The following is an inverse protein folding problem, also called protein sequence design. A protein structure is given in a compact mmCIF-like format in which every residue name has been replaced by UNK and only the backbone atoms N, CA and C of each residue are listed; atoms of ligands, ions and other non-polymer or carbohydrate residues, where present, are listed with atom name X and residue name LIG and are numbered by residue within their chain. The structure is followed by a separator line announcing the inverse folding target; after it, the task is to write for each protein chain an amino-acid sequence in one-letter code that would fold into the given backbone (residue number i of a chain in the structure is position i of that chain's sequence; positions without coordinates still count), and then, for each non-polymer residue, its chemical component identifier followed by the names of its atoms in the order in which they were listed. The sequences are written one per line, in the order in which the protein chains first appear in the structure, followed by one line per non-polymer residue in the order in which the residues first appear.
data_IF_440946139543
#
_entry.id   IF_440946139543
#
_cell.length_a   1.000
_cell.length_b   1.000
_cell.length_c   1.000
_cell.angle_alpha   90.00
_cell.angle_beta   90.00
_cell.angle_gamma   90.00
#
_symmetry.space_group_name_H-M   'P 1'
#
loop_
_entity.id
_entity.type
_entity.pdbx_description
1 polymer ?
#
# COMPACT_ATOMS: atom_id res chain seq x y z
N UNK A 1 -35.11 5.72 1.67
CA UNK A 1 -36.08 6.10 0.55
C UNK A 1 -36.03 6.55 -1.45
N UNK A 2 -34.43 6.47 -1.70
CA UNK A 2 -34.33 6.02 -3.12
C UNK A 2 -34.01 4.91 -3.81
N UNK A 3 -33.69 4.05 -3.01
CA UNK A 3 -33.98 2.37 -3.03
C UNK A 3 -35.64 2.20 -3.74
N UNK A 4 -36.53 2.30 -2.49
CA UNK A 4 -37.54 2.11 -2.30
C UNK A 4 -38.40 2.78 -3.64
N UNK A 5 -38.31 3.89 -4.49
CA UNK A 5 -38.79 4.32 -5.59
C UNK A 5 -38.65 3.56 -6.84
N UNK A 6 -36.83 3.30 -6.53
CA UNK A 6 -36.45 2.41 -7.53
C UNK A 6 -37.19 1.08 -8.08
N UNK A 7 -37.33 0.32 -7.13
CA UNK A 7 -37.85 -0.92 -6.75
C UNK A 7 -39.66 -0.49 -7.37
N UNK A 8 -40.01 0.23 -6.71
CA UNK A 8 -41.67 0.52 -7.55
C UNK A 8 -41.90 0.88 -9.41
N UNK A 9 -40.64 1.17 -9.90
CA UNK A 9 -40.48 1.54 -11.36
C UNK A 9 -40.29 0.03 -11.95
N UNK A 10 -39.44 -1.13 -11.15
CA UNK A 10 -39.36 -1.91 -12.11
C UNK A 10 -40.64 -3.27 -11.87
N UNK A 11 -41.42 -2.59 -10.94
CA UNK A 11 -43.01 -3.62 -11.36
C UNK A 11 -44.08 -3.21 -11.68
N UNK A 12 -43.64 -1.81 -12.40
CA UNK A 12 -44.63 -1.35 -13.23
C UNK A 12 -44.45 -1.20 -14.93
N UNK A 13 -43.32 -1.93 -15.52
CA UNK A 13 -43.21 -1.89 -16.69
C UNK A 13 -42.72 -2.86 -17.55
N UNK A 14 -43.69 -3.34 -18.37
CA UNK A 14 -43.85 -4.65 -19.52
C UNK A 14 -42.15 -4.57 -19.97
N UNK A 15 -41.10 -4.13 -19.65
CA UNK A 15 -39.93 -4.82 -20.08
C UNK A 15 -39.39 -6.46 -20.72
N UNK A 16 -38.85 -5.97 -21.70
CA UNK A 16 -38.17 -6.89 -22.94
C UNK A 16 -37.71 -8.07 -22.07
N UNK A 17 -37.04 -9.27 -22.40
CA UNK A 17 -36.21 -9.81 -21.58
C UNK A 17 -35.11 -9.92 -21.81
N UNK A 18 -34.49 -8.87 -22.77
CA UNK A 18 -33.02 -8.33 -22.79
C UNK A 18 -32.72 -7.21 -22.27
N UNK A 19 -33.61 -6.32 -21.67
CA UNK A 19 -33.95 -5.23 -20.96
C UNK A 19 -33.55 -5.75 -19.72
N UNK A 20 -34.31 -6.56 -18.61
CA UNK A 20 -34.14 -7.57 -17.82
C UNK A 20 -32.94 -8.75 -17.04
N UNK A 21 -32.01 -8.31 -18.14
CA UNK A 21 -31.02 -9.37 -18.39
C UNK A 21 -29.59 -8.13 -18.10
N UNK A 22 -29.99 -6.89 -18.71
CA UNK A 22 -28.97 -5.83 -18.48
C UNK A 22 -29.32 -5.27 -17.12
N UNK A 23 -30.37 -4.99 -16.86
CA UNK A 23 -30.65 -4.35 -15.47
C UNK A 23 -30.61 -5.53 -14.31
N UNK A 24 -30.25 -6.79 -14.62
CA UNK A 24 -30.13 -7.79 -13.08
C UNK A 24 -28.59 -7.41 -13.37
N UNK A 25 -27.42 -7.67 -14.55
CA UNK A 25 -26.41 -7.36 -14.48
C UNK A 25 -25.76 -5.91 -13.81
N UNK A 26 -26.47 -4.86 -14.24
CA UNK A 26 -26.58 -3.51 -13.75
C UNK A 26 -26.77 -3.70 -11.91
N UNK A 27 -27.45 -4.37 -11.36
CA UNK A 27 -27.79 -4.78 -10.08
C UNK A 27 -26.87 -5.39 -9.32
N UNK A 28 -26.51 -6.49 -10.72
CA UNK A 28 -25.13 -7.25 -9.79
C UNK A 28 -24.16 -6.86 -9.66
N UNK A 29 -23.86 -5.80 -10.50
CA UNK A 29 -22.65 -5.04 -10.83
C UNK A 29 -22.71 -3.67 -9.54
N UNK A 30 -23.93 -3.41 -9.23
CA UNK A 30 -24.05 -2.35 -8.08
C UNK A 30 -23.90 -3.22 -6.60
N UNK A 31 -24.63 -4.40 -6.86
CA UNK A 31 -24.52 -5.25 -5.29
C UNK A 31 -23.59 -5.56 -5.01
N UNK A 32 -22.24 -6.01 -6.05
CA UNK A 32 -20.56 -5.90 -5.35
C UNK A 32 -20.40 -5.13 -5.10
N UNK A 33 -20.31 -3.49 -5.18
CA UNK A 33 -20.48 -2.25 -4.90
C UNK A 33 -20.87 -2.09 -3.80
N UNK A 34 -21.92 -2.85 -2.96
CA UNK A 34 -22.21 -2.78 -1.39
C UNK A 34 -20.44 -2.98 -0.80
N UNK A 35 -20.11 -1.98 -0.83
CA UNK A 35 -18.83 -1.93 0.06
C UNK A 35 -18.96 -2.28 2.05
N UNK A 36 -18.80 -3.62 1.94
CA UNK A 36 -18.84 -3.87 3.27
C UNK A 36 -18.25 -2.71 4.66
N UNK A 37 -19.45 -2.27 5.06
CA UNK A 37 -19.11 -1.07 6.57
C UNK A 37 -19.26 -2.17 7.47
N UNK A 38 -17.99 -2.56 7.69
CA UNK A 38 -17.14 -3.30 8.88
C UNK A 38 -17.48 -2.51 10.28
N UNK A 39 -17.36 -2.94 11.31
CA UNK A 39 -17.11 -2.23 12.57
C UNK A 39 -15.78 -2.29 12.76
N UNK A 40 -15.51 -0.82 13.47
CA UNK A 40 -13.96 -0.34 13.80
C UNK A 40 -13.53 -1.82 14.66
N UNK A 41 -13.95 -2.48 15.24
CA UNK A 41 -13.18 -3.85 16.04
C UNK A 41 -12.78 -4.75 15.01
N UNK A 42 -13.16 -5.15 13.50
CA UNK A 42 -13.08 -5.84 12.25
C UNK A 42 -11.89 -5.39 11.48
N UNK A 43 -11.50 -4.01 11.49
CA UNK A 43 -10.56 -3.30 10.55
C UNK A 43 -8.99 -4.09 10.94
N UNK A 44 -8.25 -4.46 9.79
CA UNK A 44 -6.72 -4.54 10.01
C UNK A 44 -6.04 -3.86 9.45
N UNK A 45 -4.88 -3.89 9.90
CA UNK A 45 -3.26 -3.01 9.65
C UNK A 45 -3.35 -3.37 7.81
N UNK A 46 -3.32 -2.46 6.85
CA UNK A 46 -2.86 -2.57 5.59
C UNK A 46 -4.86 -2.79 4.71
N UNK A 47 -6.23 -2.39 5.53
CA UNK A 47 -7.04 -1.89 4.77
C UNK A 47 -7.29 -0.45 4.41
N UNK A 48 -8.09 0.21 3.44
CA UNK A 48 -8.43 1.43 3.14
C UNK A 48 -9.26 1.52 3.56
N UNK A 49 -9.49 2.76 4.18
CA UNK A 49 -11.02 3.41 4.49
C UNK A 49 -10.97 4.56 3.76
N UNK A 50 -12.38 4.76 3.79
CA UNK A 50 -13.35 6.17 2.90
C UNK A 50 -13.91 6.92 4.15
N UNK A 51 -12.83 7.75 4.92
CA UNK A 51 -12.72 8.70 5.46
C UNK A 51 -12.80 10.02 5.54
N UNK A 52 -14.18 10.87 5.45
CA UNK A 52 -14.03 12.41 5.04
C UNK A 52 -13.95 12.75 3.54
N UNK A 53 -14.43 11.48 2.76
CA UNK A 53 -13.59 11.90 1.35
C UNK A 53 -12.40 11.64 1.24
N UNK A 54 -11.67 11.32 2.20
CA UNK A 54 -10.10 11.29 1.96
C UNK A 54 -9.83 9.32 2.40
N UNK A 55 -8.88 8.61 1.27
CA UNK A 55 -8.61 7.54 1.67
C UNK A 55 -7.51 7.12 2.09
N UNK A 56 -7.88 6.38 3.49
CA UNK A 56 -6.94 6.35 4.88
C UNK A 56 -6.52 4.87 4.70
N UNK A 57 -4.97 4.37 4.55
CA UNK A 57 -4.57 2.95 4.64
C UNK A 57 -3.91 2.60 5.94
N UNK A 58 -4.98 1.85 6.98
CA UNK A 58 -4.65 1.47 8.13
C UNK A 58 -2.76 1.21 8.13
N UNK A 59 -1.81 1.88 8.86
CA UNK A 59 -0.79 1.33 9.01
C UNK A 59 -0.58 0.56 10.22
N UNK A 60 -1.39 1.06 11.71
CA UNK A 60 -1.06 0.60 12.58
C UNK A 60 -2.61 1.10 13.74
N UNK A 61 -3.19 -0.12 14.89
CA UNK A 61 -4.09 -0.39 15.38
C UNK A 61 -3.44 -0.58 16.57
N UNK A 62 -3.84 0.36 17.97
CA UNK A 62 -3.46 0.47 18.95
C UNK A 62 -4.97 0.28 19.82
N UNK A 63 -5.30 -0.63 20.46
CA UNK A 63 -6.56 -1.14 21.49
C UNK A 63 -5.85 -0.46 22.53
N UNK A 64 -7.16 0.10 23.04
CA UNK A 64 -7.01 0.40 24.60
C UNK A 64 -8.49 -0.07 25.24
N UNK A 65 -8.30 -0.92 26.25
CA UNK A 65 -9.00 -1.70 26.72
C UNK A 65 -9.84 -0.84 27.91
N UNK A 66 -11.11 -0.53 28.07
CA UNK A 66 -11.59 0.22 29.04
C UNK A 66 -10.83 0.14 30.67
N UNK A 67 -10.80 1.14 31.42
CA UNK A 67 -10.38 0.69 32.67
C UNK A 67 -11.51 1.05 33.66
N UNK A 68 -13.21 1.11 33.53
CA UNK A 68 -13.93 0.99 34.34
C UNK A 68 -14.94 0.24 33.68
N UNK A 69 -16.09 0.13 34.21
CA UNK A 69 -17.25 -0.83 33.83
C UNK A 69 -17.86 -0.35 32.74
N UNK A 70 -18.90 -0.39 32.10
CA UNK A 70 -19.16 0.15 31.12
C UNK A 70 -18.65 0.97 29.77
N UNK A 71 -17.26 1.66 30.21
CA UNK A 71 -17.02 2.02 29.19
C UNK A 71 -16.34 0.86 27.79
N UNK A 72 -16.54 2.14 26.44
CA UNK A 72 -16.26 1.53 25.01
C UNK A 72 -14.62 1.14 25.41
N UNK A 73 -14.37 0.10 24.64
CA UNK A 73 -13.15 -0.43 23.98
C UNK A 73 -12.95 0.65 22.86
N UNK A 74 -11.41 1.22 22.61
CA UNK A 74 -10.96 2.32 21.94
C UNK A 74 -10.45 2.11 20.93
N UNK A 75 -10.07 1.94 19.78
CA UNK A 75 -9.31 1.53 18.60
C UNK A 75 -8.33 3.39 18.16
N UNK A 76 -7.56 2.90 18.72
CA UNK A 76 -6.40 3.86 18.12
C UNK A 76 -6.07 3.71 16.70
N UNK A 77 -6.23 4.16 15.81
CA UNK A 77 -5.75 3.39 14.46
C UNK A 77 -4.94 5.32 14.01
N UNK A 78 -3.83 4.50 13.44
CA UNK A 78 -2.93 5.94 12.42
C UNK A 78 -3.34 4.90 11.49
N UNK A 79 -3.37 6.09 10.39
CA UNK A 79 -3.82 6.16 9.26
C UNK A 79 -2.68 7.08 8.01
N UNK A 80 -2.24 6.39 7.25
CA UNK A 80 -1.74 7.59 5.95
C UNK A 80 -2.43 7.55 4.95
N UNK A 81 -2.53 8.62 4.33
CA UNK A 81 -3.56 9.30 3.21
C UNK A 81 -2.72 8.66 1.98
N UNK A 82 -3.46 7.96 1.12
CA UNK A 82 -3.13 7.34 -0.39
C UNK A 82 -2.22 8.36 -1.20
N UNK A 83 -3.26 9.32 -1.22
CA UNK A 83 -2.64 10.68 -2.02
C UNK A 83 -1.57 11.60 -1.51
N UNK A 84 -1.58 11.92 -0.13
CA UNK A 84 -0.59 12.50 0.59
C UNK A 84 0.81 12.17 1.03
N UNK A 85 0.25 11.26 1.28
CA UNK A 85 1.20 10.57 2.42
C UNK A 85 1.14 11.18 3.68
N UNK A 86 0.00 12.06 4.10
CA UNK A 86 -0.06 12.64 5.42
C UNK A 86 -0.45 11.31 6.37
N UNK A 87 0.05 11.47 7.57
CA UNK A 87 -0.21 10.88 8.82
C UNK A 87 -1.46 11.36 9.78
N UNK A 88 -2.42 10.61 9.69
CA UNK A 88 -3.44 10.97 10.64
C UNK A 88 -4.13 9.72 11.52
N UNK A 89 -4.37 10.14 12.43
CA UNK A 89 -4.48 9.55 13.78
C UNK A 89 -5.78 10.05 13.97
N UNK A 90 -6.45 8.46 14.30
CA UNK A 90 -8.26 8.66 14.67
C UNK A 90 -8.17 8.12 15.96
N UNK A 91 -9.18 8.14 16.80
CA UNK A 91 -10.13 6.94 17.58
C UNK A 91 -11.34 6.79 17.23
N UNK A 92 -11.89 5.27 17.32
CA UNK A 92 -13.12 5.11 16.76
C UNK A 92 -13.54 4.04 18.11
N UNK A 93 -14.66 3.95 18.31
CA UNK A 93 -15.42 3.08 19.60
C UNK A 93 -15.50 2.02 18.35
N UNK A 94 -15.59 0.36 19.00
CA UNK A 94 -15.30 -1.05 18.50
C UNK A 94 -16.51 -1.03 17.56
N UNK A 95 -17.75 -0.29 18.24
CA UNK A 95 -18.99 -0.04 17.51
C UNK A 95 -19.52 0.27 16.35
N UNK A 96 -18.52 1.63 16.07
CA UNK A 96 -18.64 2.52 14.97
C UNK A 96 -18.35 1.73 14.11
N UNK A 97 -18.86 2.11 12.69
CA UNK A 97 -19.46 1.99 11.50
C UNK A 97 -18.18 2.61 10.92
N UNK A 98 -17.49 2.28 9.51
CA UNK A 98 -16.38 2.76 8.99
C UNK A 98 -16.53 2.30 7.36
N UNK A 99 -16.63 2.85 6.64
CA UNK A 99 -16.84 3.14 5.29
C UNK A 99 -15.19 2.25 4.54
N UNK A 100 -15.02 0.81 3.84
CA UNK A 100 -14.17 0.16 3.74
C UNK A 100 -13.84 0.40 2.43
N UNK A 101 -12.90 0.46 1.44
CA UNK A 101 -12.98 0.65 0.11
C UNK A 101 -11.54 -0.74 0.28
N UNK A 102 -12.21 -1.56 -1.23
CA UNK A 102 -11.41 -2.57 -1.59
C UNK A 102 -10.53 -2.09 -2.85
N UNK A 103 -9.26 -2.36 -2.60
CA UNK A 103 -8.41 -1.79 -3.55
C UNK A 103 -8.39 -3.38 -4.19
N UNK A 104 -8.13 -3.11 -5.89
CA UNK A 104 -7.25 -3.57 -6.40
C UNK A 104 -5.92 -3.55 -6.68
N UNK A 105 -5.11 -5.13 -6.10
CA UNK A 105 -3.70 -4.58 -6.72
C UNK A 105 -3.55 -5.31 -8.08
N UNK A 106 -2.54 -5.18 -8.53
CA UNK A 106 -1.72 -5.44 -9.83
C UNK A 106 -0.34 -5.62 -9.71
N UNK A 107 0.00 -6.53 -10.32
CA UNK A 107 1.46 -6.81 -10.57
C UNK A 107 1.89 -5.79 -11.84
N UNK A 108 2.81 -5.03 -11.18
CA UNK A 108 4.16 -4.26 -12.41
C UNK A 108 5.11 -4.24 -12.91
N UNK A 109 5.88 -4.05 -13.60
CA UNK A 109 7.23 -4.32 -14.12
C UNK A 109 7.31 -2.66 -14.19
N UNK A 110 8.68 -1.99 -13.70
CA UNK A 110 9.20 -0.71 -14.15
C UNK A 110 9.50 -0.88 -15.89
N UNK A 111 9.13 0.35 -16.37
CA UNK A 111 9.71 0.46 -18.02
C UNK A 111 10.63 1.22 -18.54
N UNK A 112 10.04 2.49 -18.03
CA UNK A 112 10.61 3.52 -18.35
C UNK A 112 10.91 4.80 -17.98
N UNK A 113 11.57 6.46 -17.86
CA UNK A 113 11.53 7.00 -17.21
C UNK A 113 11.12 8.50 -18.67
N UNK A 114 10.19 9.18 -18.51
CA UNK A 114 9.93 10.09 -19.38
C UNK A 114 9.91 11.11 -18.66
N UNK A 115 10.93 12.28 -18.42
CA UNK A 115 11.38 13.63 -18.09
C UNK A 115 10.87 13.40 -16.39
N UNK A 116 9.71 13.53 -15.86
CA UNK A 116 9.71 13.79 -13.95
C UNK A 116 8.39 12.28 -13.95
N UNK A 117 8.19 11.80 -14.83
CA UNK A 117 7.30 10.54 -14.63
C UNK A 117 7.72 9.47 -14.94
N UNK A 118 7.19 7.87 -14.29
CA UNK A 118 7.91 6.70 -14.01
C UNK A 118 7.05 5.92 -14.60
N UNK A 119 6.76 5.09 -15.78
CA UNK A 119 6.02 4.56 -15.76
C UNK A 119 6.29 2.88 -15.94
N UNK A 120 4.87 2.46 -15.18
CA UNK A 120 5.18 1.32 -14.35
C UNK A 120 3.93 0.52 -16.28
N UNK A 121 4.40 -0.87 -16.34
CA UNK A 121 3.83 -1.79 -17.36
C UNK A 121 3.16 -2.86 -16.31
N UNK A 122 1.51 -3.34 -16.43
CA UNK A 122 0.90 -3.87 -15.63
C UNK A 122 1.54 -5.63 -16.15
N UNK A 123 1.14 -6.83 -15.31
CA UNK A 123 2.29 -7.70 -15.93
C UNK A 123 1.35 -8.56 -16.67
N UNK A 124 0.06 -8.56 -16.58
CA UNK A 124 -1.11 -9.36 -17.10
C UNK A 124 -1.39 -8.58 -18.45
N UNK A 125 -2.01 -7.30 -18.06
CA UNK A 125 -2.78 -6.71 -19.84
C UNK A 125 -1.79 -5.47 -20.34
N UNK A 126 -0.77 -5.38 -19.74
CA UNK A 126 0.28 -4.32 -20.37
C UNK A 126 -0.16 -2.84 -19.93
N UNK A 127 -1.32 -2.29 -19.17
CA UNK A 127 -1.74 -1.49 -19.09
C UNK A 127 -0.65 -0.30 -18.50
N UNK A 128 -0.21 0.97 -19.11
CA UNK A 128 0.82 1.76 -18.76
C UNK A 128 0.29 2.32 -17.47
N UNK A 129 1.17 2.67 -16.48
CA UNK A 129 0.56 3.16 -14.93
C UNK A 129 1.46 4.34 -14.94
N UNK A 130 1.14 5.84 -14.52
CA UNK A 130 2.44 6.69 -14.46
C UNK A 130 2.45 7.47 -13.47
N UNK A 131 3.75 7.52 -12.49
CA UNK A 131 3.35 8.26 -11.51
C UNK A 131 4.28 9.35 -11.65
N UNK A 132 4.35 10.54 -10.98
CA UNK A 132 5.65 11.62 -10.96
C UNK A 132 6.67 11.13 -9.76
N UNK A 133 7.74 11.57 -9.90
CA UNK A 133 8.80 11.77 -9.08
C UNK A 133 8.75 11.99 -7.67
N UNK A 134 7.39 13.34 -7.70
CA UNK A 134 7.22 13.69 -6.06
C UNK A 134 5.83 12.32 -5.41
N UNK A 135 5.67 11.77 -6.60
CA UNK A 135 4.27 10.68 -5.71
C UNK A 135 4.91 9.27 -4.99
N UNK A 136 6.15 9.11 -5.91
CA UNK A 136 6.83 7.89 -5.46
C UNK A 136 8.05 7.91 -4.79
N UNK A 137 8.62 9.64 -4.50
CA UNK A 137 9.91 10.15 -4.10
C UNK A 137 11.11 8.81 -2.98
N UNK A 138 9.94 8.61 -2.03
CA UNK A 138 10.47 7.81 -0.73
C UNK A 138 10.56 6.47 -1.42
N UNK A 139 9.82 5.34 -2.41
CA UNK A 139 10.09 4.33 -3.40
C UNK A 139 10.94 4.42 -4.00
N UNK A 140 11.37 5.44 -4.86
CA UNK A 140 12.60 5.60 -5.58
C UNK A 140 13.82 4.82 -5.10
N UNK A 141 13.82 5.48 -3.67
CA UNK A 141 15.15 5.51 -3.24
C UNK A 141 15.53 3.44 -3.16
N UNK A 142 14.39 2.98 -3.01
CA UNK A 142 14.58 1.41 -3.31
C UNK A 142 14.32 0.53 -4.23
N UNK A 143 13.89 1.63 -5.23
CA UNK A 143 14.08 0.98 -6.90
C UNK A 143 15.23 1.09 -7.65
N UNK A 144 16.38 0.23 -7.88
CA UNK A 144 17.22 -0.23 -8.97
C UNK A 144 17.21 0.72 -9.99
N UNK A 145 18.36 1.10 -10.39
CA UNK A 145 17.51 1.46 -12.02
C UNK A 145 17.45 0.31 -13.40
N UNK A 146 17.46 -0.91 -12.76
CA UNK A 146 16.70 -1.67 -13.75
C UNK A 146 15.72 -2.20 -13.20
N UNK A 147 14.94 -1.89 -12.40
CA UNK A 147 13.59 -2.04 -11.86
C UNK A 147 13.95 -3.63 -10.45
N UNK A 148 12.44 -3.63 -9.85
CA UNK A 148 12.75 -4.97 -8.86
C UNK A 148 10.91 -5.91 -9.09
N UNK A 149 11.93 -6.90 -8.79
CA UNK A 149 10.27 -8.02 -9.23
C UNK A 149 9.26 -7.82 -8.11
N UNK A 150 8.00 -8.60 -8.03
CA UNK A 150 7.09 -8.24 -7.43
C UNK A 150 6.69 -6.46 -6.75
N UNK A 151 6.49 -5.52 -7.41
CA UNK A 151 6.15 -4.52 -7.42
C UNK A 151 4.71 -4.06 -7.95
N UNK A 152 3.72 -4.05 -7.18
CA UNK A 152 2.40 -3.85 -6.88
C UNK A 152 1.88 -2.17 -7.20
N UNK A 153 1.05 -1.95 -8.14
CA UNK A 153 -0.06 -0.89 -8.08
C UNK A 153 -1.72 -0.99 -7.50
N UNK A 154 -1.33 0.39 -6.74
CA UNK A 154 -2.71 0.24 -5.82
C UNK A 154 -3.57 0.98 -7.00
N UNK A 155 -4.84 0.08 -7.17
CA UNK A 155 -6.19 1.01 -8.18
C UNK A 155 -7.16 0.93 -7.28
N UNK A 156 -8.04 1.99 -7.23
CA UNK A 156 -9.46 2.01 -7.03
C UNK A 156 -10.24 2.44 -7.91
N UNK A 157 -11.50 2.10 -8.37
CA UNK A 157 -12.42 2.22 -9.39
C UNK A 157 -11.94 2.49 -10.71
N UNK A 158 -10.52 2.41 -11.39
CA UNK A 158 -9.91 2.73 -12.29
C UNK A 158 -8.78 3.58 -12.13
N UNK A 159 -9.07 4.28 -10.76
CA UNK A 159 -7.95 5.80 -10.56
C UNK A 159 -6.85 4.69 -9.61
N UNK A 160 -5.54 5.69 -10.39
CA UNK A 160 -4.02 5.34 -10.14
C UNK A 160 -4.11 5.87 -8.43
N UNK A 161 -3.40 5.02 -7.40
CA UNK A 161 -3.53 5.54 -6.22
C UNK A 161 -1.82 5.98 -5.55
N UNK A 162 -1.55 3.99 -5.64
CA UNK A 162 -0.28 3.96 -5.09
C UNK A 162 0.78 2.96 -5.64
N UNK A 163 1.80 2.98 -5.68
CA UNK A 163 3.32 1.99 -5.54
C UNK A 163 3.45 1.48 -4.83
N UNK A 164 3.11 -0.31 -4.38
CA UNK A 164 3.29 -0.74 -2.82
C UNK A 164 4.76 -1.97 -4.02
N UNK A 165 5.84 -1.31 -2.86
CA UNK A 165 6.83 -2.39 -2.92
C UNK A 165 6.96 -3.57 -2.09
N UNK A 166 7.82 -4.52 -2.82
CA UNK A 166 8.33 -5.84 -1.54
C UNK A 166 8.47 -5.46 -0.39
N UNK A 167 8.38 -6.46 0.39
CA UNK A 167 8.80 -5.99 1.76
C UNK A 167 10.26 -6.15 2.11
N UNK A 168 10.98 -6.37 0.86
CA UNK A 168 12.70 -6.55 0.96
C UNK A 168 13.17 -6.40 -0.29
N UNK A 169 14.35 -5.48 -0.31
CA UNK A 169 15.29 -5.47 -1.73
C UNK A 169 16.35 -5.92 -1.53
N UNK A 170 17.10 -5.93 -2.59
CA UNK A 170 18.21 -6.79 -3.22
C UNK A 170 19.12 -5.54 -4.09
N UNK A 171 20.17 -4.88 -2.87
CA UNK A 171 20.75 -3.45 -3.50
C UNK A 171 22.23 -3.97 -3.71
N UNK A 172 23.10 -3.22 -4.28
CA UNK A 172 24.56 -3.41 -4.24
C UNK A 172 25.27 -2.37 -3.56
N UNK A 173 26.30 -2.60 -2.64
CA UNK A 173 27.04 -1.49 -1.68
C UNK A 173 27.82 -1.02 -3.11
N UNK A 174 27.75 0.40 -3.17
CA UNK A 174 28.44 1.33 -3.91
C UNK A 174 29.97 1.49 -3.39
N UNK A 175 29.71 2.04 -1.92
CA UNK A 175 30.34 3.16 -0.86
C UNK A 175 30.40 2.37 0.42
N UNK A 176 31.35 2.26 1.05
CA UNK A 176 31.43 1.57 2.53
C UNK A 176 32.92 2.02 3.35
N UNK A 177 33.00 2.37 4.57
CA UNK A 177 33.97 2.41 4.61
C UNK A 177 35.18 0.99 4.77
N UNK A 178 36.24 0.71 4.85
CA UNK A 178 37.14 -0.28 4.99
C UNK A 178 36.23 -0.95 6.34
N UNK A 179 36.70 -2.26 5.94
CA UNK A 179 36.16 -2.85 7.48
C UNK A 179 37.35 -3.21 8.33
N UNK A 180 37.73 -3.13 9.89
CA UNK A 180 38.57 -3.00 10.71
C UNK A 180 38.91 -4.37 10.60
N UNK A 181 40.13 -4.90 10.32
CA UNK A 181 40.54 -6.43 10.31
C UNK A 181 40.91 -6.65 12.28
N UNK A 182 39.65 -7.53 12.61
CA UNK A 182 39.81 -7.54 13.93
C UNK A 182 39.46 -7.70 14.91
N UNK A 183 38.07 -7.01 14.21
CA UNK A 183 36.75 -6.51 15.12
C UNK A 183 35.80 -7.76 15.57
N UNK A 184 35.63 -8.01 16.54
CA UNK A 184 34.68 -9.21 16.58
C UNK A 184 33.45 -9.04 16.30
N UNK A 185 33.10 -10.14 15.62
CA UNK A 185 31.24 -9.93 14.66
C UNK A 185 30.47 -9.73 15.47
N UNK A 186 29.99 -9.58 16.69
CA UNK A 186 29.20 -8.87 17.46
C UNK A 186 29.00 -6.93 17.47
N UNK A 187 27.77 -6.47 16.88
CA UNK A 187 26.79 -5.48 16.85
C UNK A 187 28.02 -4.48 16.66
N UNK A 188 28.82 -3.87 15.70
CA UNK A 188 29.41 -2.84 15.32
C UNK A 188 28.58 -2.65 14.04
N UNK A 189 28.44 -1.74 13.39
CA UNK A 189 27.55 -1.25 12.25
C UNK A 189 28.44 -0.33 11.46
N UNK A 190 28.60 0.16 10.13
CA UNK A 190 28.64 1.34 9.33
C UNK A 190 28.21 1.88 8.26
N UNK A 191 28.08 2.97 8.08
CA UNK A 191 27.52 3.56 7.00
C UNK A 191 27.61 2.85 5.39
N UNK A 192 27.14 2.43 4.38
CA UNK A 192 27.04 1.95 3.65
C UNK A 192 25.44 2.70 2.53
N UNK A 193 26.34 3.21 1.34
CA UNK A 193 25.76 3.65 0.29
C UNK A 193 25.45 2.64 -0.59
N UNK A 194 23.86 2.60 -1.12
CA UNK A 194 23.15 1.84 -1.98
C UNK A 194 23.55 2.04 -3.21
N UNK A 195 23.66 1.52 -4.82
CA UNK A 195 23.25 1.83 -5.96
C UNK A 195 22.43 2.68 -6.13
N UNK A 196 21.15 2.74 -5.32
CA UNK A 196 20.17 3.97 -5.40
C UNK A 196 20.66 5.13 -4.82
N UNK A 197 21.80 5.37 -3.99
CA UNK A 197 21.94 6.35 -3.06
C UNK A 197 21.36 6.28 -1.96
N UNK A 198 20.97 5.31 -1.28
CA UNK A 198 20.15 4.99 -0.15
C UNK A 198 21.53 4.58 0.96
N UNK A 199 21.29 5.17 2.15
CA UNK A 199 22.66 5.24 3.04
C UNK A 199 21.69 4.33 4.27
N UNK A 200 22.36 3.29 4.36
CA UNK A 200 22.18 2.17 5.58
C UNK A 200 23.15 2.01 6.18
N UNK A 201 22.94 1.14 7.92
CA UNK A 201 23.68 0.65 8.85
C UNK A 201 24.16 -0.65 8.15
N UNK A 202 24.83 -0.55 7.82
CA UNK A 202 25.44 -2.60 7.63
C UNK A 202 26.61 -3.05 8.55
N UNK A 203 26.66 -4.54 8.99
CA UNK A 203 27.48 -4.79 9.53
C UNK A 203 29.43 -4.44 9.43
N UNK A 204 30.03 -4.66 9.79
CA UNK A 204 31.69 -4.17 9.19
C UNK A 204 32.18 -4.62 8.69
N UNK A 205 32.17 -5.91 8.15
CA UNK A 205 32.37 -7.26 7.83
C UNK A 205 31.88 -6.80 5.91
N UNK A 206 30.76 -6.22 5.55
CA UNK A 206 30.34 -6.00 4.35
C UNK A 206 31.57 -4.91 3.51
N UNK A 207 31.63 -5.53 2.55
CA UNK A 207 32.52 -4.71 1.22
C UNK A 207 32.05 -3.95 0.49
N UNK A 208 32.30 -3.24 -0.53
CA UNK A 208 31.91 -2.54 -1.78
C UNK A 208 31.68 -3.38 -3.04
N UNK A 209 30.54 -3.59 -3.52
CA UNK A 209 30.38 -4.55 -4.46
C UNK A 209 29.93 -5.85 -3.81
N UNK A 210 29.02 -6.06 -2.62
CA UNK A 210 28.20 -7.10 -2.20
C UNK A 210 27.00 -6.52 -2.56
N UNK A 211 26.26 -7.40 -2.87
CA UNK A 211 24.56 -7.23 -2.81
C UNK A 211 23.81 -7.83 -1.53
N UNK A 212 23.03 -7.29 -1.34
CA UNK A 212 22.23 -6.99 0.34
C UNK A 212 21.05 -6.96 0.11
N UNK A 213 20.21 -7.74 0.73
CA UNK A 213 18.73 -7.81 1.48
C UNK A 213 18.93 -6.48 2.24
N UNK A 214 18.00 -6.22 1.88
CA UNK A 214 17.39 -4.93 2.99
C UNK A 214 16.07 -5.37 3.28
N UNK A 215 15.22 -4.70 4.45
CA UNK A 215 13.68 -4.47 4.57
C UNK A 215 13.34 -3.68 4.32
N UNK A 216 12.48 -3.03 3.50
CA UNK A 216 12.02 -1.48 3.14
C UNK A 216 11.41 -0.95 4.44
N UNK A 217 10.36 -1.28 4.91
CA UNK A 217 9.68 -0.27 6.20
C UNK A 217 10.63 -0.14 7.03
N UNK A 218 11.96 -0.78 7.55
CA UNK A 218 12.64 -0.97 8.38
C UNK A 218 14.22 -0.28 8.17
N UNK A 219 14.04 0.10 6.82
CA UNK A 219 15.05 0.59 6.56
C UNK A 219 16.40 -0.12 6.63
N UNK A 220 16.21 -1.61 7.54
CA UNK A 220 17.52 -2.47 7.82
C UNK A 220 17.87 -3.64 6.92
N UNK A 221 19.45 -3.85 6.80
CA UNK A 221 20.37 -4.50 6.79
C UNK A 221 19.52 -6.30 7.17
N UNK A 222 19.72 -7.32 6.54
CA UNK A 222 18.81 -8.73 6.64
C UNK A 222 19.77 -9.79 5.86
N UNK A 223 20.66 -9.81 5.15
CA UNK A 223 21.63 -10.20 5.13
C UNK A 223 22.16 -10.21 3.34
N UNK A 224 22.97 -10.99 3.17
CA UNK A 224 23.44 -11.50 1.75
C UNK A 224 22.46 -11.79 0.60
N UNK A 225 22.67 -11.70 -0.55
CA UNK A 225 21.62 -11.38 -1.09
C UNK A 225 22.66 -12.37 -2.49
N UNK A 226 22.47 -13.40 -2.53
CA UNK A 226 22.90 -14.67 -3.62
C UNK A 226 22.60 -14.27 -5.38
#
# INVERSE_FOLDING_TARGET
TFCQKIAKLAKSACLNARARVVLRDIFDSLSDRITAMPRANEIKKGMVLNYNGKLLIVKNIDIQSPSARGAATLYKMRFSDVRTGLKVEERFKGDDIVDTVTLTRRFVDFSYVDGNEYVFMDKEDYTPYTFTKEQIEEELQFIPEGGMPDMQVLTWDGQLLALELPQTVDLEIIETAPGIKGASASSRTKPATMSTGLVIQVPEYLTTGEKIRIHIEECRYMGRAD
#
